data_IF_645303647717
#
_entry.id   IF_645303647717
#
_cell.length_a   1.000
_cell.length_b   1.000
_cell.length_c   1.000
_cell.angle_alpha   90.00
_cell.angle_beta   90.00
_cell.angle_gamma   90.00
#
_symmetry.space_group_name_H-M   'P 1'
#
loop_
_entity.id
_entity.type
_entity.pdbx_description
1 polymer ?
#
# COMPACT_ATOMS: atom_id res chain seq x y z
N UNK A 1 -0.15 14.53 -5.65
CA UNK A 1 0.13 13.03 -5.89
C UNK A 1 0.86 12.36 -5.85
N UNK A 2 1.21 11.18 -5.83
CA UNK A 2 2.32 10.23 -6.14
C UNK A 2 3.08 10.66 -7.37
N UNK A 3 4.29 10.78 -7.09
CA UNK A 3 5.22 10.57 -9.07
C UNK A 3 5.96 9.56 -9.34
N UNK A 4 5.38 9.04 -10.38
CA UNK A 4 6.54 7.79 -10.90
C UNK A 4 7.86 8.65 -11.83
N UNK A 5 8.67 7.65 -11.11
CA UNK A 5 10.27 7.67 -11.93
C UNK A 5 10.87 6.21 -12.74
N UNK A 6 10.76 6.96 -13.80
CA UNK A 6 11.52 5.64 -15.10
C UNK A 6 12.31 6.68 -15.55
N UNK A 7 13.37 7.20 -15.14
CA UNK A 7 15.02 7.73 -15.83
C UNK A 7 15.14 6.68 -17.31
N UNK A 8 15.60 7.42 -18.16
CA UNK A 8 15.76 6.73 -19.92
C UNK A 8 16.92 7.08 -19.75
N UNK A 9 17.88 6.86 -18.53
CA UNK A 9 19.56 7.06 -18.84
C UNK A 9 19.46 5.42 -18.28
N UNK A 10 18.65 4.45 -17.51
CA UNK A 10 18.89 2.87 -17.19
C UNK A 10 18.02 2.17 -17.94
N UNK A 11 18.27 0.88 -17.85
CA UNK A 11 16.75 0.21 -18.18
C UNK A 11 15.56 0.36 -17.71
N UNK A 12 14.61 0.14 -18.79
CA UNK A 12 13.07 0.24 -18.29
C UNK A 12 12.70 -0.94 -17.34
N UNK A 13 11.97 -0.28 -16.34
CA UNK A 13 10.96 -1.70 -15.96
C UNK A 13 10.71 -3.44 -16.77
N UNK A 14 11.16 -4.42 -16.28
CA UNK A 14 11.27 -5.82 -16.87
C UNK A 14 9.78 -5.89 -16.83
N UNK A 15 8.91 -5.61 -15.93
CA UNK A 15 7.70 -6.19 -15.56
C UNK A 15 6.89 -4.64 -15.40
N UNK A 16 5.75 -5.30 -14.12
CA UNK A 16 4.48 -4.36 -14.46
C UNK A 16 4.94 -3.33 -13.13
N UNK A 17 5.68 -2.61 -12.87
CA UNK A 17 5.91 -1.77 -12.00
C UNK A 17 6.92 -0.73 -12.01
N UNK A 18 6.87 0.24 -11.59
CA UNK A 18 7.97 1.95 -11.63
C UNK A 18 9.46 1.47 -10.89
N UNK A 19 10.41 1.90 -11.50
CA UNK A 19 12.07 1.93 -10.85
C UNK A 19 11.61 3.12 -9.40
N UNK A 20 10.98 4.05 -9.41
CA UNK A 20 11.15 4.60 -8.10
C UNK A 20 9.37 5.18 -7.99
N UNK A 21 8.91 5.36 -6.90
CA UNK A 21 7.68 6.23 -6.45
C UNK A 21 7.76 7.54 -5.73
N UNK A 22 8.21 8.79 -5.44
CA UNK A 22 8.04 10.01 -5.04
C UNK A 22 6.79 10.26 -4.25
N UNK A 23 6.95 10.38 -2.69
CA UNK A 23 5.39 10.42 -2.74
C UNK A 23 5.60 11.76 -1.83
N UNK A 24 4.50 12.62 -1.94
CA UNK A 24 4.65 14.37 -1.40
C UNK A 24 4.29 14.12 0.01
N UNK A 25 5.19 15.88 0.19
CA UNK A 25 5.11 16.26 1.76
C UNK A 25 3.50 16.09 2.11
N UNK A 26 3.79 16.00 3.38
CA UNK A 26 2.36 15.91 4.12
C UNK A 26 1.34 14.75 4.11
N UNK A 27 2.32 13.77 3.39
CA UNK A 27 1.01 12.48 2.89
C UNK A 27 1.50 11.73 4.30
N UNK A 28 0.21 10.69 4.90
CA UNK A 28 0.15 10.07 5.67
C UNK A 28 0.50 8.28 5.11
N UNK A 29 1.30 7.42 5.97
CA UNK A 29 2.25 6.67 5.75
C UNK A 29 1.12 5.59 6.50
N UNK A 30 1.43 4.32 5.97
CA UNK A 30 0.90 2.74 6.20
C UNK A 30 1.98 1.72 5.86
N UNK A 31 2.74 1.19 6.71
CA UNK A 31 3.29 0.04 6.81
C UNK A 31 2.69 -1.17 6.71
N UNK A 32 2.54 -2.01 5.92
CA UNK A 32 1.58 -3.30 5.49
C UNK A 32 2.54 -4.32 6.42
N UNK A 33 2.17 -4.99 7.13
CA UNK A 33 3.16 -6.37 7.88
C UNK A 33 2.88 -7.28 6.34
N UNK A 34 3.99 -8.45 6.71
CA UNK A 34 3.76 -9.38 5.36
C UNK A 34 2.57 -10.07 5.39
N UNK A 35 1.66 -10.28 4.54
CA UNK A 35 0.70 -11.32 4.35
C UNK A 35 1.16 -12.05 3.78
N UNK A 36 0.59 -13.33 4.30
CA UNK A 36 0.41 -14.78 3.73
C UNK A 36 -1.09 -14.85 3.74
N UNK A 37 -0.92 -16.00 2.37
CA UNK A 37 -1.86 -17.03 2.19
C UNK A 37 -2.76 -17.85 3.34
N UNK A 38 -3.07 -17.02 4.52
CA UNK A 38 -3.79 -17.49 5.43
C UNK A 38 -5.33 -17.09 5.66
N UNK A 39 -6.38 -17.67 5.71
CA UNK A 39 -7.57 -17.19 5.52
C UNK A 39 -8.03 -16.93 6.83
N UNK A 40 -9.15 -16.09 6.67
CA UNK A 40 -9.70 -15.68 8.26
C UNK A 40 -10.17 -17.08 9.33
N UNK A 41 -10.37 -18.09 9.30
CA UNK A 41 -10.33 -19.30 9.44
C UNK A 41 -9.47 -19.86 9.91
N UNK A 42 -8.33 -19.60 9.66
CA UNK A 42 -6.74 -20.35 9.72
C UNK A 42 -6.61 -20.95 8.73
N UNK A 43 -7.42 -21.67 7.84
CA UNK A 43 -7.04 -22.12 6.59
C UNK A 43 -5.82 -22.04 5.46
N UNK A 44 -4.95 -22.67 5.16
CA UNK A 44 -3.91 -22.52 4.33
C UNK A 44 -4.33 -23.51 2.74
N UNK A 45 -4.89 -22.10 1.07
CA UNK A 45 -5.25 -23.10 0.81
C UNK A 45 -3.79 -23.58 0.10
N UNK A 46 -3.17 -25.01 -0.43
CA UNK A 46 -2.47 -25.53 -1.49
C UNK A 46 -1.95 -25.08 -2.44
N UNK A 47 -2.18 -24.13 -3.24
CA UNK A 47 -2.17 -23.69 -4.76
C UNK A 47 -1.19 -22.31 -4.28
N UNK A 48 -0.65 -21.40 -5.40
CA UNK A 48 0.50 -20.42 -5.33
C UNK A 48 -0.83 -19.17 -5.85
N UNK A 49 -1.99 -20.11 -6.68
CA UNK A 49 -2.54 -19.25 -7.09
C UNK A 49 -3.67 -18.39 -6.25
N UNK A 50 -4.18 -19.17 -5.34
CA UNK A 50 -4.96 -19.09 -4.19
C UNK A 50 -4.21 -18.37 -3.45
N UNK A 51 -3.23 -19.11 -2.85
CA UNK A 51 -2.93 -18.22 -1.68
C UNK A 51 -2.28 -16.91 -1.65
N UNK A 52 -1.81 -16.45 -3.21
CA UNK A 52 -1.63 -14.88 -3.97
C UNK A 52 -2.71 -14.46 -3.59
N UNK A 53 -4.06 -15.03 -3.82
CA UNK A 53 -5.48 -14.33 -3.90
C UNK A 53 -5.73 -13.86 -2.63
N UNK A 54 -5.67 -14.71 -1.66
CA UNK A 54 -5.39 -14.91 -0.19
C UNK A 54 -4.48 -13.19 0.34
N UNK A 55 -3.52 -13.46 0.03
CA UNK A 55 -2.53 -12.33 0.20
C UNK A 55 -3.09 -10.92 -0.43
N UNK A 56 -3.08 -10.98 -1.68
CA UNK A 56 -3.64 -9.59 -2.11
C UNK A 56 -5.56 -9.26 -1.26
N UNK A 57 -6.23 -10.00 -1.22
CA UNK A 57 -7.27 -9.86 -0.34
C UNK A 57 -6.87 -8.99 1.28
N UNK A 58 -6.00 -9.43 1.90
CA UNK A 58 -5.36 -9.49 3.27
C UNK A 58 -4.65 -8.26 2.89
N UNK A 59 -4.15 -7.72 2.30
CA UNK A 59 -3.51 -6.21 1.86
C UNK A 59 -4.93 -5.44 1.20
N UNK A 60 -5.55 -5.70 0.69
CA UNK A 60 -7.09 -4.96 0.62
C UNK A 60 -7.26 -4.69 2.11
N UNK A 61 -7.60 -5.21 2.32
CA UNK A 61 -8.25 -5.42 3.94
C UNK A 61 -7.66 -4.17 5.17
N UNK A 62 -6.71 -4.81 4.70
CA UNK A 62 -5.54 -3.34 5.97
C UNK A 62 -5.80 -1.89 5.43
N UNK A 63 -5.73 -1.67 3.84
CA UNK A 63 -5.61 -0.46 3.48
C UNK A 63 -6.73 -0.31 3.58
N UNK A 64 -8.42 -0.96 3.73
CA UNK A 64 -9.44 -0.24 3.81
C UNK A 64 -9.32 0.15 4.80
N UNK A 65 -9.05 -0.48 6.19
CA UNK A 65 -9.25 -0.25 7.69
C UNK A 65 -8.32 0.63 7.67
N UNK A 66 -7.48 1.50 6.97
CA UNK A 66 -6.93 2.72 7.22
C UNK A 66 -7.01 4.14 6.43
N UNK A 67 -8.46 3.60 5.99
CA UNK A 67 -9.10 4.56 4.64
C UNK A 67 -7.99 4.62 3.61
N UNK A 68 -7.75 3.58 2.74
CA UNK A 68 -6.58 3.73 2.08
C UNK A 68 -6.98 2.59 0.83
N UNK A 69 -6.44 2.62 -0.59
CA UNK A 69 -7.00 1.85 -1.53
C UNK A 69 -5.51 1.28 -2.07
N UNK A 70 -5.72 0.46 -3.69
CA UNK A 70 -4.40 -0.36 -4.08
C UNK A 70 -4.16 0.93 -4.79
N UNK A 71 -4.36 2.19 -5.17
CA UNK A 71 -3.95 3.15 -5.94
C UNK A 71 -3.30 3.94 -4.79
N UNK A 72 -2.83 4.06 -3.53
CA UNK A 72 -2.23 4.67 -2.29
C UNK A 72 -0.88 3.78 -2.07
N UNK A 73 -0.94 2.63 -2.50
CA UNK A 73 0.44 1.68 -2.32
C UNK A 73 1.59 2.12 -3.24
N UNK A 74 2.59 2.53 -2.63
CA UNK A 74 4.04 3.07 -3.04
C UNK A 74 5.27 1.93 -3.41
N UNK A 75 5.14 1.07 -2.62
CA UNK A 75 6.27 -0.06 -2.59
C UNK A 75 5.69 -1.45 -2.32
N UNK A 76 5.65 -2.56 -3.04
CA UNK A 76 5.67 -3.95 -3.05
C UNK A 76 6.74 -4.43 -2.41
N UNK A 77 7.42 -5.51 -1.49
CA UNK A 77 8.39 -6.53 -1.37
C UNK A 77 6.96 -7.74 -1.79
N UNK A 78 7.48 -8.71 -2.54
CA UNK A 78 7.52 -10.27 -2.40
C UNK A 78 8.10 -11.03 -2.58
N UNK A 79 7.68 -12.34 -1.99
CA UNK A 79 8.85 -13.30 -1.13
C UNK A 79 7.84 -14.69 -1.56
N UNK A 80 8.82 -15.51 -2.97
CA UNK A 80 8.56 -17.06 -3.54
C UNK A 80 9.38 -17.84 -2.81
N UNK A 81 8.68 -18.88 -2.78
CA UNK A 81 9.69 -19.97 -1.90
C UNK A 81 10.41 -20.65 -3.36
N UNK A 82 9.41 -20.55 -4.91
CA UNK A 82 9.70 -21.64 -5.81
C UNK A 82 10.00 -20.01 -6.84
N UNK A 83 10.60 -20.65 -7.85
CA UNK A 83 10.53 -19.63 -9.20
C UNK A 83 9.43 -20.07 -10.35
N UNK A 84 9.37 -21.75 -10.30
CA UNK A 84 7.94 -22.42 -11.15
C UNK A 84 6.91 -21.10 -10.25
N UNK A 85 6.46 -20.93 -9.27
CA UNK A 85 5.37 -19.81 -9.14
C UNK A 85 5.36 -19.01 -9.86
N UNK A 86 6.07 -17.90 -9.93
CA UNK A 86 6.11 -16.86 -10.39
C UNK A 86 5.37 -16.61 -11.46
N UNK A 87 5.28 -17.13 -12.81
CA UNK A 87 3.60 -17.28 -13.86
C UNK A 87 3.00 -16.78 -13.15
N UNK A 88 2.13 -17.70 -12.38
CA UNK A 88 1.02 -17.79 -11.95
C UNK A 88 1.03 -16.76 -10.54
N UNK A 89 1.75 -16.16 -9.74
CA UNK A 89 2.03 -15.18 -8.86
C UNK A 89 1.53 -13.68 -9.79
N UNK A 90 2.51 -13.80 -10.43
CA UNK A 90 2.35 -12.19 -11.52
C UNK A 90 0.73 -12.10 -11.65
N UNK A 91 0.60 -13.33 -12.70
CA UNK A 91 -1.01 -13.19 -13.15
C UNK A 91 -2.14 -12.96 -12.03
N UNK A 92 -1.99 -13.29 -11.21
CA UNK A 92 -2.76 -13.32 -10.26
C UNK A 92 -2.61 -11.46 -9.47
N UNK A 93 -1.41 -11.27 -9.12
CA UNK A 93 -0.92 -9.72 -8.43
C UNK A 93 -1.46 -8.68 -9.67
N UNK A 94 -1.68 -9.44 -10.98
CA UNK A 94 -1.72 -8.05 -12.26
C UNK A 94 -3.51 -7.71 -11.85
N UNK A 95 -4.41 -8.75 -11.58
CA UNK A 95 -5.60 -8.66 -11.46
C UNK A 95 -5.93 -7.79 -10.61
N UNK A 96 -5.38 -7.60 -9.10
CA UNK A 96 -5.65 -6.57 -7.85
C UNK A 96 -4.79 -5.62 -8.23
N UNK A 97 -3.75 -5.17 -8.67
CA UNK A 97 -3.05 -3.87 -9.19
C UNK A 97 -3.59 -3.03 -10.20
N UNK A 98 -4.35 -4.21 -11.17
CA UNK A 98 -5.17 -3.59 -12.50
C UNK A 98 -3.75 -2.24 -13.45
N UNK A 99 -4.43 -1.08 -13.39
CA UNK A 99 -2.74 -0.36 -14.15
C UNK A 99 -2.31 -0.03 -13.03
N UNK A 100 -2.11 0.11 -11.92
CA UNK A 100 -1.57 0.73 -10.97
C UNK A 100 -0.14 0.15 -10.97
N UNK A 101 1.20 1.11 -11.02
CA UNK A 101 2.48 0.62 -10.81
C UNK A 101 3.35 1.00 -9.56
N UNK A 102 3.00 0.27 -8.66
CA UNK A 102 4.17 1.19 -7.43
C UNK A 102 5.66 0.60 -7.53
N UNK A 103 6.17 0.96 -6.70
CA UNK A 103 7.80 0.14 -6.76
C UNK A 103 7.46 -1.17 -6.47
N UNK A 104 8.67 -1.69 -6.53
CA UNK A 104 8.26 -3.69 -6.81
C UNK A 104 9.69 -4.12 -6.81
N UNK A 105 9.75 -5.33 -5.66
CA UNK A 105 10.97 -6.08 -5.37
C UNK A 105 10.12 -7.63 -5.34
N UNK A 106 10.92 -8.15 -6.25
CA UNK A 106 10.91 -9.84 -5.89
C UNK A 106 11.78 -10.62 -5.59
N UNK A 107 11.91 -11.90 -4.69
CA UNK A 107 13.27 -12.59 -3.94
C UNK A 107 12.53 -13.95 -4.05
N UNK A 108 12.83 -14.89 -4.68
CA UNK A 108 13.14 -16.10 -4.78
C UNK A 108 13.89 -16.75 -3.37
N UNK A 109 13.13 -16.97 -1.78
CA UNK A 109 13.70 -17.28 -1.19
C UNK A 109 13.73 -19.13 -0.67
N UNK A 110 14.52 -19.40 0.49
CA UNK A 110 14.35 -20.79 0.72
C UNK A 110 13.22 -21.59 1.61
N UNK A 111 12.41 -20.10 1.82
CA UNK A 111 11.59 -20.41 2.94
C UNK A 111 10.85 -19.49 3.65
N UNK A 112 9.37 -19.60 3.92
CA UNK A 112 9.18 -18.69 4.81
C UNK A 112 8.80 -19.37 6.21
N UNK A 113 8.13 -18.15 7.21
CA UNK A 113 8.04 -18.68 8.38
C UNK A 113 7.31 -20.40 8.64
N UNK A 114 6.38 -20.70 7.89
CA UNK A 114 5.92 -22.17 7.91
C UNK A 114 6.29 -22.63 6.31
N UNK A 115 6.49 -24.23 6.23
CA UNK A 115 6.99 -24.77 5.09
C UNK A 115 5.45 -24.77 3.86
N UNK A 116 4.60 -24.37 4.37
CA UNK A 116 2.93 -24.70 3.68
C UNK A 116 3.21 -23.41 2.97
N UNK A 117 3.53 -21.98 3.20
CA UNK A 117 3.30 -20.59 2.68
C UNK A 117 4.56 -20.94 0.89
N UNK A 118 3.49 -20.78 0.10
CA UNK A 118 4.24 -20.43 -1.04
C UNK A 118 4.68 -18.70 -1.32
N UNK A 119 4.11 -18.09 -0.53
CA UNK A 119 4.33 -16.52 -1.07
C UNK A 119 3.83 -15.96 0.26
N UNK A 120 4.99 -14.47 0.39
CA UNK A 120 4.69 -13.51 1.41
C UNK A 120 4.70 -12.02 0.82
N UNK A 121 3.80 -11.38 1.24
CA UNK A 121 3.45 -9.76 0.80
C UNK A 121 3.73 -8.97 1.78
N UNK A 122 4.79 -7.77 1.39
CA UNK A 122 4.42 -6.69 1.99
C UNK A 122 4.09 -5.52 1.64
N UNK A 123 3.49 -4.20 1.53
CA UNK A 123 3.74 -3.28 1.14
C UNK A 123 3.52 -2.06 1.97
N UNK A 124 4.16 -1.14 1.27
CA UNK A 124 3.98 0.52 1.84
C UNK A 124 2.63 1.41 0.63
N UNK A 125 1.98 1.92 1.79
CA UNK A 125 1.10 2.91 1.24
C UNK A 125 0.99 4.41 1.43
N UNK A 126 0.84 5.04 0.97
CA UNK A 126 1.09 6.53 1.41
C UNK A 126 0.01 7.44 0.38
N UNK A 127 -0.92 8.35 1.40
CA UNK A 127 -1.97 9.18 1.13
C UNK A 127 -1.55 10.49 1.01
N UNK A 128 -1.69 11.40 0.36
CA UNK A 128 -1.54 12.67 0.68
C UNK A 128 -2.66 13.36 0.77
N UNK A 129 -3.13 14.42 2.07
CA UNK A 129 -4.30 14.96 2.18
C UNK A 129 -4.78 15.93 1.12
N UNK A 130 -6.02 15.94 0.56
CA UNK A 130 -6.80 16.36 -0.51
C UNK A 130 -6.10 18.04 -0.26
N UNK A 131 -5.52 18.52 -1.46
CA UNK A 131 -5.67 20.08 -1.12
C UNK A 131 -5.80 20.90 -0.10
N UNK A 132 -5.81 21.58 0.76
CA UNK A 132 -6.42 22.76 1.28
C UNK A 132 -7.22 23.03 0.37
N UNK A 133 -8.50 23.65 0.64
CA UNK A 133 -9.72 24.21 -0.15
C UNK A 133 -9.03 26.01 0.84
N UNK A 134 -7.79 26.83 0.30
CA UNK A 134 -7.91 28.40 0.85
C UNK A 134 -9.17 28.96 1.25
N UNK A 135 -10.77 28.40 0.86
CA UNK A 135 -11.63 29.35 1.12
C UNK A 135 -12.44 28.61 2.55
N UNK A 136 -11.86 27.60 3.01
CA UNK A 136 -12.17 26.68 4.38
C UNK A 136 -10.98 27.38 5.68
N UNK A 137 -11.38 29.23 6.00
CA UNK A 137 -10.45 29.42 6.89
C UNK A 137 -11.38 29.37 7.89
N UNK A 138 -11.30 28.70 9.52
CA UNK A 138 -11.83 28.47 10.44
C UNK A 138 -12.16 29.87 10.64
N UNK A 139 -13.81 30.19 11.05
CA UNK A 139 -13.97 31.96 11.57
C UNK A 139 -13.20 32.35 12.85
N UNK A 140 -12.69 33.21 12.88
CA UNK A 140 -12.15 33.85 14.04
C UNK A 140 -12.82 33.54 15.27
N UNK A 141 -12.44 32.67 16.10
CA UNK A 141 -13.40 32.65 17.33
C UNK A 141 -13.62 33.95 17.78
N UNK A 142 -14.62 34.54 18.24
CA UNK A 142 -14.76 36.29 18.53
C UNK A 142 -14.82 35.70 19.86
N UNK A 143 -13.77 36.93 20.79
CA UNK A 143 -13.36 36.58 21.73
C UNK A 143 -14.30 37.96 22.33
N UNK A 144 -15.45 37.28 23.13
CA UNK A 144 -16.26 38.09 23.99
C UNK A 144 -15.56 39.08 25.12
N UNK A 145 -15.61 39.88 24.36
CA UNK A 145 -15.32 41.67 25.49
C UNK A 145 -16.55 41.27 26.64
N UNK A 146 -16.18 40.87 28.02
CA UNK A 146 -17.08 41.16 28.90
C UNK A 146 -16.76 42.36 29.76
N UNK A 147 -18.02 43.25 29.84
CA UNK A 147 -18.26 44.76 30.02
C UNK A 147 -17.44 45.04 31.43
N UNK A 148 -16.62 45.88 32.13
CA UNK A 148 -16.28 46.72 33.12
C UNK A 148 -17.35 46.96 33.70
N UNK A 149 -17.79 46.30 34.69
CA UNK A 149 -19.44 47.20 35.70
C UNK A 149 -18.69 48.06 36.66
N UNK A 150 -18.82 49.30 36.68
CA UNK A 150 -18.27 50.11 37.66
C UNK A 150 -19.81 50.42 38.21
N UNK A 151 -19.66 50.58 39.63
CA UNK A 151 -20.54 50.54 40.66
C UNK A 151 -19.95 51.56 42.13
N UNK A 152 -20.32 52.88 42.28
CA UNK A 152 -20.08 53.19 43.32
C UNK A 152 -19.17 53.11 44.37
#
# INVERSE_FOLDING_TARGET
MLKVHNPRSIAAPIGTYSLGIEVPPGARWLHVAGQIGVRPDGSVPSTIEEQTEVVWQNILAVLADAGMGIGDVVKITSFLTRHENFPSFAQVRAKFLGSHRPASTLLVISSLARPEFLVEVEAIAAKAPAPRNPARRPSARRTGKAKRRTRR
#
